data_IF_598345917501
#
_entry.id   IF_598345917501
#
_cell.length_a   1.000
_cell.length_b   1.000
_cell.length_c   1.000
_cell.angle_alpha   90.00
_cell.angle_beta   90.00
_cell.angle_gamma   90.00
#
_symmetry.space_group_name_H-M   'P 1'
#
loop_
_entity.id
_entity.type
_entity.pdbx_description
1 polymer ?
#
# COMPACT_ATOMS: atom_id res chain seq x y z
N UNK A 1 -33.80 6.76 -12.07
CA UNK A 1 -33.66 6.30 -13.39
C UNK A 1 -32.03 5.99 -13.57
N UNK A 2 -31.94 5.05 -14.71
CA UNK A 2 -30.55 4.79 -15.53
C UNK A 2 -30.18 6.16 -16.30
N UNK A 3 -30.79 6.60 -16.95
CA UNK A 3 -30.70 8.27 -17.59
C UNK A 3 -29.62 8.90 -16.83
N UNK A 4 -30.47 9.24 -15.31
CA UNK A 4 -30.14 10.06 -14.45
C UNK A 4 -28.83 9.54 -13.98
N UNK A 5 -28.65 8.35 -13.52
CA UNK A 5 -26.92 7.66 -13.25
C UNK A 5 -26.02 7.97 -14.41
N UNK A 6 -27.03 7.87 -15.68
CA UNK A 6 -25.68 8.31 -16.82
C UNK A 6 -24.96 9.79 -16.76
N UNK A 7 -25.76 10.47 -16.72
CA UNK A 7 -25.96 11.97 -16.23
C UNK A 7 -24.84 12.37 -15.62
N UNK A 8 -24.82 11.67 -14.24
CA UNK A 8 -24.00 11.68 -13.05
C UNK A 8 -22.68 11.26 -13.27
N UNK A 9 -22.22 9.99 -14.32
CA UNK A 9 -21.56 9.85 -14.62
C UNK A 9 -20.74 10.73 -15.32
N UNK A 10 -21.61 11.17 -16.28
CA UNK A 10 -21.05 12.03 -16.92
C UNK A 10 -20.32 13.88 -16.65
N UNK A 11 -21.47 13.94 -15.17
CA UNK A 11 -20.98 15.07 -14.62
C UNK A 11 -19.53 15.21 -13.76
N UNK A 12 -19.48 13.37 -13.01
CA UNK A 12 -18.38 13.40 -12.88
C UNK A 12 -17.33 13.46 -13.26
N UNK A 13 -16.82 12.79 -14.55
CA UNK A 13 -16.09 12.78 -15.57
C UNK A 13 -15.74 14.04 -15.90
N UNK A 14 -16.57 15.32 -16.54
CA UNK A 14 -16.59 16.58 -16.80
C UNK A 14 -15.91 17.22 -15.25
N UNK A 15 -15.89 17.19 -14.34
CA UNK A 15 -15.18 17.81 -13.47
C UNK A 15 -13.60 16.84 -13.02
N UNK A 16 -13.81 16.04 -13.98
CA UNK A 16 -12.16 15.44 -14.31
C UNK A 16 -11.99 14.57 -12.93
N UNK A 17 -13.28 13.72 -12.39
CA UNK A 17 -12.73 12.81 -11.66
C UNK A 17 -12.40 11.34 -12.14
N UNK A 18 -10.78 10.80 -11.75
CA UNK A 18 -10.73 9.56 -12.03
C UNK A 18 -12.41 8.49 -12.25
N UNK A 19 -11.69 7.50 -12.98
CA UNK A 19 -12.84 6.40 -13.11
C UNK A 19 -13.19 6.07 -11.95
N UNK A 20 -11.76 4.92 -11.00
CA UNK A 20 -11.98 5.01 -9.80
C UNK A 20 -12.65 6.01 -8.59
N UNK A 21 -12.78 7.15 -8.81
CA UNK A 21 -13.89 7.71 -8.01
C UNK A 21 -15.24 8.61 -8.63
N UNK A 22 -15.39 7.83 -9.52
CA UNK A 22 -16.41 8.16 -10.57
C UNK A 22 -17.15 6.28 -9.68
N UNK A 23 -16.74 5.31 -10.19
CA UNK A 23 -16.97 3.73 -9.17
C UNK A 23 -17.02 4.04 -8.05
N UNK A 24 -16.29 4.57 -7.00
CA UNK A 24 -16.51 5.00 -5.79
C UNK A 24 -17.81 5.69 -5.50
N UNK A 25 -18.06 6.69 -6.25
CA UNK A 25 -19.60 7.59 -5.83
C UNK A 25 -20.10 6.08 -6.33
N UNK A 26 -20.35 5.53 -7.52
CA UNK A 26 -21.57 4.92 -7.99
C UNK A 26 -21.75 3.45 -7.46
N UNK A 27 -21.09 3.29 -6.66
CA UNK A 27 -21.07 1.84 -5.59
C UNK A 27 -21.70 2.23 -4.42
N UNK A 28 -21.25 3.43 -3.64
CA UNK A 28 -21.58 4.05 -2.39
C UNK A 28 -23.31 4.38 -3.05
N UNK A 29 -23.61 4.84 -3.92
CA UNK A 29 -25.15 5.15 -4.02
C UNK A 29 -25.77 3.82 -4.01
N UNK A 30 -25.41 3.20 -5.18
CA UNK A 30 -26.08 1.35 -5.33
C UNK A 30 -26.06 1.12 -4.03
N UNK A 31 -25.07 1.12 -2.95
CA UNK A 31 -24.90 0.36 -1.60
C UNK A 31 -26.48 1.40 -0.67
N UNK A 32 -26.64 2.74 -0.96
CA UNK A 32 -27.81 3.41 -0.20
C UNK A 32 -29.00 2.68 -0.69
N UNK A 33 -29.18 3.14 -2.34
CA UNK A 33 -30.23 1.94 -2.80
C UNK A 33 -30.61 0.76 -2.32
N UNK A 34 -29.56 0.10 -2.28
CA UNK A 34 -30.06 -1.23 -2.04
C UNK A 34 -30.30 -1.66 -0.66
N UNK A 35 -30.29 -0.37 0.39
CA UNK A 35 -30.36 -0.14 1.61
C UNK A 35 -31.73 0.05 1.93
N UNK A 36 -32.15 1.38 0.97
CA UNK A 36 -33.47 1.47 0.71
C UNK A 36 -34.60 0.68 0.16
N UNK A 37 -34.09 -0.09 -0.68
CA UNK A 37 -34.86 -0.90 -1.20
C UNK A 37 -35.27 -2.33 -0.45
N UNK A 38 -34.13 -2.54 0.69
CA UNK A 38 -34.49 -3.69 1.50
C UNK A 38 -35.46 -3.28 2.76
N UNK A 39 -34.89 -1.86 3.27
CA UNK A 39 -35.93 -1.33 4.24
C UNK A 39 -37.51 -1.27 3.35
N UNK A 40 -38.05 -1.53 2.22
CA UNK A 40 -39.08 -0.99 2.00
C UNK A 40 -39.25 -0.04 1.87
N UNK A 41 -38.26 1.34 1.39
CA UNK A 41 -38.25 2.55 1.23
C UNK A 41 -38.44 3.25 0.01
N UNK A 42 -38.23 2.00 -1.12
CA UNK A 42 -37.86 2.57 -2.40
C UNK A 42 -38.19 0.98 -3.44
N UNK A 43 -39.06 0.94 -4.42
CA UNK A 43 -39.13 -0.11 -5.34
C UNK A 43 -38.29 -0.15 -5.71
N UNK A 44 -38.05 -1.57 -6.27
CA UNK A 44 -36.24 -2.47 -6.74
C UNK A 44 -37.06 -1.80 -8.59
N UNK A 45 -35.75 -1.52 -8.47
CA UNK A 45 -35.71 -0.94 -10.28
C UNK A 45 -34.71 -1.97 -11.10
N UNK A 46 -34.91 -3.19 -11.86
CA UNK A 46 -33.82 -4.06 -12.50
C UNK A 46 -32.47 -3.21 -12.75
N UNK A 47 -31.74 -4.16 -12.73
CA UNK A 47 -30.54 -3.45 -13.89
C UNK A 47 -30.43 -1.77 -13.68
N UNK A 48 -30.72 -1.21 -12.54
CA UNK A 48 -30.47 0.18 -12.67
C UNK A 48 -28.94 1.03 -12.63
N UNK A 49 -28.02 0.01 -12.71
CA UNK A 49 -26.73 0.07 -12.34
C UNK A 49 -26.00 -0.09 -13.45
N UNK A 50 -26.70 -0.62 -14.54
CA UNK A 50 -25.88 -1.45 -15.56
C UNK A 50 -25.18 -0.32 -16.13
N UNK A 51 -25.60 0.98 -16.69
CA UNK A 51 -25.08 1.47 -17.40
C UNK A 51 -23.80 2.35 -17.34
N UNK A 52 -23.60 2.10 -15.57
CA UNK A 52 -22.81 3.11 -15.25
C UNK A 52 -21.43 2.45 -14.98
N UNK A 53 -20.29 2.97 -14.74
CA UNK A 53 -18.71 2.21 -14.74
C UNK A 53 -18.77 2.09 -12.74
N UNK A 54 -18.92 0.96 -12.21
CA UNK A 54 -18.56 0.45 -11.15
C UNK A 54 -17.36 -0.46 -10.69
N UNK A 55 -16.50 -0.44 -11.99
CA UNK A 55 -15.35 -1.43 -12.08
C UNK A 55 -14.54 -0.48 -10.96
N UNK A 56 -13.17 -1.41 -10.95
CA UNK A 56 -11.31 -1.08 -10.64
C UNK A 56 -10.76 -0.58 -11.66
N UNK A 57 -10.06 0.18 -12.27
CA UNK A 57 -9.01 0.36 -12.71
C UNK A 57 -7.74 0.19 -11.79
N UNK A 58 -6.57 -0.41 -12.30
CA UNK A 58 -5.50 -0.72 -11.64
C UNK A 58 -4.15 0.22 -12.41
N UNK A 59 -4.28 1.26 -12.71
CA UNK A 59 -4.02 1.86 -13.86
C UNK A 59 -2.90 2.27 -13.68
N UNK A 60 -2.67 2.56 -12.14
CA UNK A 60 -1.16 3.39 -11.77
C UNK A 60 -0.68 2.12 -10.73
N UNK A 61 0.52 1.41 -10.99
CA UNK A 61 1.43 0.98 -10.38
C UNK A 61 2.14 1.89 -9.64
N UNK A 62 2.43 2.28 -8.00
CA UNK A 62 3.10 2.67 -7.01
C UNK A 62 4.39 2.68 -6.72
N UNK A 63 4.77 1.15 -7.54
CA UNK A 63 6.24 0.64 -6.55
C UNK A 63 7.06 1.71 -7.49
N UNK A 64 8.32 1.96 -6.34
CA UNK A 64 9.62 2.43 -7.05
C UNK A 64 10.29 1.57 -8.05
N UNK A 65 10.92 2.02 -8.88
CA UNK A 65 12.11 1.10 -9.13
C UNK A 65 13.59 1.01 -8.41
N UNK A 66 14.38 0.06 -8.71
CA UNK A 66 15.40 -0.11 -7.96
C UNK A 66 16.41 1.26 -7.52
N UNK A 67 16.67 1.66 -8.94
CA UNK A 67 17.42 2.92 -8.56
C UNK A 67 16.75 4.11 -7.60
N UNK A 68 15.10 4.21 -7.93
CA UNK A 68 14.65 5.06 -6.81
C UNK A 68 14.83 4.33 -5.82
N UNK A 69 14.61 3.55 -5.39
CA UNK A 69 14.43 2.62 -3.96
C UNK A 69 16.15 3.06 -3.43
N UNK A 70 17.12 2.67 -3.82
CA UNK A 70 18.21 3.20 -3.53
C UNK A 70 18.54 4.57 -3.32
N UNK A 71 18.14 5.64 -3.50
CA UNK A 71 18.03 6.90 -3.48
C UNK A 71 17.66 6.78 -1.92
N UNK A 72 16.16 6.65 -1.44
CA UNK A 72 15.27 6.55 -0.48
C UNK A 72 16.32 5.67 0.61
N UNK A 73 16.80 4.42 0.51
CA UNK A 73 17.65 3.96 1.24
C UNK A 73 19.11 5.14 1.34
N UNK A 74 19.50 5.53 0.73
CA UNK A 74 20.49 6.40 0.78
C UNK A 74 20.73 7.74 1.79
N UNK A 75 20.67 7.66 3.34
CA UNK A 75 20.66 8.67 4.15
C UNK A 75 21.32 10.07 3.04
N UNK A 76 20.25 10.71 3.90
CA UNK A 76 20.19 12.30 3.66
C UNK A 76 21.56 12.66 3.62
N UNK A 77 22.18 13.79 3.81
CA UNK A 77 23.37 14.57 3.73
C UNK A 77 22.93 15.10 5.12
N UNK A 78 23.56 15.55 6.10
CA UNK A 78 23.54 15.94 7.14
C UNK A 78 23.48 17.94 6.77
N UNK A 79 23.02 18.24 5.86
CA UNK A 79 22.88 19.68 5.94
C UNK A 79 21.69 20.14 6.11
N UNK A 80 22.06 21.33 6.68
CA UNK A 80 20.71 22.26 7.20
C UNK A 80 20.11 22.47 6.61
N UNK A 81 19.64 22.13 5.18
CA UNK A 81 18.93 22.77 4.26
C UNK A 81 17.73 21.88 3.81
N UNK A 82 17.77 20.73 4.61
CA UNK A 82 17.16 19.57 4.98
C UNK A 82 16.12 19.58 5.73
N UNK A 83 14.89 19.72 5.88
CA UNK A 83 14.25 19.43 7.43
C UNK A 83 14.42 18.37 8.04
N UNK A 84 14.16 18.47 9.39
CA UNK A 84 14.07 17.14 9.79
C UNK A 84 12.62 16.62 9.71
N UNK A 85 12.04 17.59 9.35
CA UNK A 85 10.73 16.35 8.87
C UNK A 85 10.91 15.60 7.48
N UNK A 86 11.32 15.85 6.82
CA UNK A 86 11.80 15.15 5.88
C UNK A 86 12.62 14.23 5.75
N UNK A 87 13.23 13.77 6.86
CA UNK A 87 14.48 13.00 7.29
C UNK A 87 13.58 11.62 7.90
N UNK A 88 12.62 12.33 8.89
CA UNK A 88 11.95 11.70 9.39
C UNK A 88 10.90 10.89 9.10
N UNK A 89 10.69 11.11 7.50
CA UNK A 89 9.55 10.61 6.85
C UNK A 89 10.46 9.61 5.91
N UNK A 90 11.65 9.66 5.59
CA UNK A 90 12.61 9.05 5.06
C UNK A 90 12.37 7.68 5.57
N UNK A 91 13.08 7.91 7.10
CA UNK A 91 13.50 7.22 7.71
C UNK A 91 12.02 5.65 8.64
N UNK A 92 11.11 6.87 8.53
CA UNK A 92 9.84 6.02 8.55
C UNK A 92 9.18 5.09 7.38
N UNK A 93 9.74 6.01 6.35
CA UNK A 93 9.08 5.21 4.86
C UNK A 93 10.15 3.89 4.88
N UNK A 94 10.90 3.94 5.05
CA UNK A 94 12.35 2.77 4.89
C UNK A 94 11.34 1.60 5.77
N UNK A 95 11.60 2.50 7.17
CA UNK A 95 10.89 1.47 8.04
C UNK A 95 9.52 0.41 7.80
N UNK A 96 8.65 1.53 7.53
CA UNK A 96 7.61 0.04 6.34
C UNK A 96 8.21 -0.37 5.75
N UNK A 97 8.91 0.09 4.78
CA UNK A 97 9.30 -1.11 3.62
C UNK A 97 9.82 -2.24 4.13
N UNK A 98 10.83 -1.97 5.19
CA UNK A 98 11.37 -3.24 6.16
C UNK A 98 10.48 -4.07 7.04
N UNK A 99 9.22 -3.13 7.11
CA UNK A 99 8.36 -4.25 7.83
C UNK A 99 7.53 -4.88 6.79
N UNK A 100 8.15 -5.06 6.13
CA UNK A 100 7.28 -6.27 4.94
C UNK A 100 6.09 -4.90 4.14
N UNK A 101 6.22 -3.79 3.99
CA UNK A 101 5.16 -2.97 3.54
C UNK A 101 4.21 -2.53 4.55
N UNK A 102 4.38 -2.41 5.43
CA UNK A 102 3.28 -2.26 6.55
C UNK A 102 2.87 -0.55 6.13
N UNK A 103 1.60 -1.25 6.31
CA UNK A 103 0.55 0.14 6.10
C UNK A 103 0.80 1.33 6.90
N UNK A 104 0.83 2.88 6.47
CA UNK A 104 0.78 3.79 7.72
C UNK A 104 -0.62 3.91 9.01
N UNK A 105 -1.27 3.20 8.25
CA UNK A 105 -2.73 3.30 9.70
C UNK A 105 -1.97 2.34 10.85
N UNK A 106 -1.37 0.84 10.23
CA UNK A 106 -1.27 -0.05 10.98
C UNK A 106 0.46 0.41 11.91
N UNK A 107 0.90 1.16 10.96
CA UNK A 107 2.11 2.13 11.90
C UNK A 107 1.75 2.22 12.75
N UNK A 108 1.16 3.33 12.62
CA UNK A 108 0.66 4.90 13.45
C UNK A 108 -0.33 4.07 14.85
N UNK A 109 -0.87 2.86 14.82
CA UNK A 109 -1.73 2.29 16.00
C UNK A 109 -0.51 1.35 16.66
N UNK A 110 0.38 0.55 16.22
CA UNK A 110 1.36 -0.16 16.75
C UNK A 110 0.96 0.38 18.00
N UNK A 111 1.71 -0.35 19.11
CA UNK A 111 1.22 -0.67 20.27
C UNK A 111 2.30 -0.83 21.36
N UNK A 112 3.43 -0.32 22.25
CA UNK A 112 4.61 -1.49 22.88
C UNK A 112 4.45 -2.43 23.16
N UNK A 113 3.54 -3.02 23.73
CA UNK A 113 2.88 -4.36 23.64
C UNK A 113 3.24 -5.14 22.38
N UNK A 114 3.46 -4.77 21.57
CA UNK A 114 2.99 -5.65 20.45
C UNK A 114 4.58 -6.11 19.63
N UNK A 115 5.40 -5.18 20.37
CA UNK A 115 6.78 -5.61 20.28
C UNK A 115 7.33 -6.24 21.37
N UNK A 116 7.58 -7.37 21.25
CA UNK A 116 8.66 -8.57 21.89
C UNK A 116 9.63 -8.94 21.25
N UNK A 117 11.04 -9.18 22.11
CA UNK A 117 12.20 -10.17 21.68
C UNK A 117 12.40 -9.72 19.93
N UNK A 118 12.42 -8.70 19.51
CA UNK A 118 12.67 -8.25 18.28
C UNK A 118 11.78 -8.34 17.09
N UNK A 119 10.28 -8.87 17.73
CA UNK A 119 8.96 -9.20 16.84
C UNK A 119 8.28 -7.99 17.23
N UNK A 120 7.73 -8.15 16.08
CA UNK A 120 6.23 -7.11 15.98
C UNK A 120 5.15 -8.24 15.52
N UNK A 121 4.12 -8.22 16.71
CA UNK A 121 3.09 -9.12 16.43
C UNK A 121 1.70 -7.92 16.34
N UNK A 122 1.38 -7.93 15.28
CA UNK A 122 0.19 -6.80 15.34
C UNK A 122 -1.20 -7.31 14.39
N UNK A 123 -2.44 -7.34 14.75
CA UNK A 123 -3.65 -7.66 13.97
C UNK A 123 -3.76 -6.00 12.84
N UNK A 124 -3.75 -6.56 11.45
CA UNK A 124 -4.49 -5.49 10.38
C UNK A 124 -5.60 -5.28 10.62
N UNK A 125 -5.83 -3.44 10.87
CA UNK A 125 -6.63 -2.35 11.41
C UNK A 125 -7.76 -3.20 10.00
N UNK A 126 -7.27 -2.84 8.73
CA UNK A 126 -8.23 -3.32 7.80
C UNK A 126 -9.16 -4.77 7.97
N UNK A 127 -8.14 -5.92 7.89
CA UNK A 127 -8.59 -7.43 7.44
C UNK A 127 -8.72 -7.92 9.06
N UNK A 128 -7.98 -7.80 9.93
CA UNK A 128 -8.06 -8.27 11.51
C UNK A 128 -7.01 -9.32 11.64
N UNK A 129 -6.15 -9.69 10.26
CA UNK A 129 -5.52 -11.02 10.29
C UNK A 129 -4.32 -10.35 10.86
N UNK A 130 -4.13 -11.39 11.91
CA UNK A 130 -2.72 -11.16 12.83
C UNK A 130 -1.92 -11.39 11.75
N UNK A 131 -0.19 -11.00 12.08
CA UNK A 131 1.25 -10.38 11.32
C UNK A 131 1.90 -10.51 12.29
N UNK A 132 3.39 -11.47 12.31
CA UNK A 132 4.58 -11.37 12.89
C UNK A 132 5.26 -11.29 12.05
N UNK A 133 6.31 -10.15 12.99
CA UNK A 133 7.65 -8.94 11.82
C UNK A 133 8.63 -9.29 12.28
N UNK A 134 9.57 -10.51 12.45
CA UNK A 134 10.96 -10.27 12.94
C UNK A 134 11.74 -8.95 12.58
N UNK A 135 12.11 -8.19 13.46
CA UNK A 135 12.47 -6.92 13.17
C UNK A 135 14.28 -7.17 12.56
N UNK A 136 14.62 -6.75 11.61
CA UNK A 136 16.53 -6.41 10.92
C UNK A 136 17.10 -5.92 11.84
N UNK A 137 17.86 -6.03 12.06
CA UNK A 137 18.78 -4.63 12.73
C UNK A 137 18.87 -3.81 12.15
N UNK A 138 18.67 -2.87 10.89
CA UNK A 138 18.30 -1.83 10.46
C UNK A 138 16.77 -1.38 10.25
N UNK A 139 16.14 -2.23 10.64
CA UNK A 139 14.73 -1.82 11.61
C UNK A 139 14.56 -1.46 12.72
N UNK A 140 15.44 -2.55 13.64
CA UNK A 140 15.45 -2.01 15.12
C UNK A 140 16.37 -0.48 15.14
N UNK A 141 17.08 -0.58 14.47
CA UNK A 141 17.76 0.76 14.70
C UNK A 141 17.16 2.31 14.50
N UNK A 142 16.26 2.19 13.32
CA UNK A 142 15.20 2.81 13.31
C UNK A 142 13.79 3.16 13.84
N UNK A 143 13.35 2.04 14.12
CA UNK A 143 12.44 2.11 16.01
C UNK A 143 13.00 2.29 16.97
N UNK A 144 14.13 2.24 17.37
CA UNK A 144 14.40 2.70 19.28
C UNK A 144 15.03 4.15 18.62
N UNK A 145 15.10 4.93 17.51
CA UNK A 145 15.48 6.21 17.14
C UNK A 145 14.08 6.73 17.05
N UNK A 146 13.01 6.15 17.02
CA UNK A 146 11.76 6.77 16.92
C UNK A 146 10.64 6.14 17.98
N UNK A 147 10.74 4.94 18.74
CA UNK A 147 10.23 4.77 19.67
C UNK A 147 9.79 6.29 20.38
N UNK A 148 8.08 5.82 21.19
CA UNK A 148 8.00 6.74 22.05
C UNK A 148 8.51 6.76 23.05
N UNK A 149 8.51 7.70 24.07
CA UNK A 149 9.40 7.39 25.14
C UNK A 149 8.49 7.37 26.30
N UNK A 150 7.14 8.41 25.60
CA UNK A 150 6.26 9.06 27.02
C UNK A 150 5.54 7.08 27.34
N UNK A 151 5.95 6.90 29.15
CA UNK A 151 5.91 5.80 29.99
C UNK A 151 4.32 5.51 29.55
N UNK A 152 3.17 6.40 29.62
CA UNK A 152 1.95 6.64 29.89
C UNK A 152 1.08 6.36 28.40
N UNK A 153 1.93 6.98 27.32
CA UNK A 153 1.49 6.28 26.06
C UNK A 153 1.21 4.76 25.87
N UNK A 154 0.57 4.21 25.20
CA UNK A 154 0.89 3.04 24.62
C UNK A 154 0.95 2.71 23.48
N UNK A 155 1.01 3.62 22.70
CA UNK A 155 1.31 3.69 21.07
C UNK A 155 3.08 3.70 20.94
N UNK A 156 3.45 2.86 20.09
CA UNK A 156 4.71 2.54 19.72
C UNK A 156 5.59 4.24 19.25
N UNK A 157 4.70 4.45 18.48
CA UNK A 157 5.61 6.20 17.88
C UNK A 157 4.67 7.22 18.80
N UNK A 158 4.92 8.05 18.68
CA UNK A 158 4.16 9.45 18.50
C UNK A 158 3.68 10.31 17.74
N UNK A 159 2.61 9.25 17.05
CA UNK A 159 1.98 9.62 16.07
C UNK A 159 0.62 9.39 16.58
N UNK A 160 0.09 9.45 17.47
CA UNK A 160 -1.39 9.41 18.20
C UNK A 160 -1.26 9.29 19.82
N UNK A 161 -2.22 10.28 20.33
CA UNK A 161 -2.24 10.58 21.90
C UNK A 161 -3.22 9.80 22.14
N UNK A 162 -4.26 10.00 21.35
CA UNK A 162 -6.05 9.65 22.00
C UNK A 162 -5.87 7.96 22.12
N UNK A 163 -6.78 7.50 22.85
CA UNK A 163 -7.16 6.32 23.08
C UNK A 163 -8.36 5.76 21.94
N UNK A 164 -7.75 4.71 21.58
CA UNK A 164 -8.04 3.89 19.95
C UNK A 164 -9.11 3.37 20.21
N UNK A 165 -9.90 3.84 19.25
CA UNK A 165 -11.35 3.84 18.55
C UNK A 165 -12.13 5.25 19.09
N UNK A 166 -11.63 6.03 19.74
CA UNK A 166 -12.17 7.43 19.88
C UNK A 166 -12.11 8.42 18.20
N UNK A 167 -12.83 9.47 18.17
CA UNK A 167 -13.01 10.51 16.99
C UNK A 167 -11.74 11.27 16.90
N UNK A 168 -11.16 11.40 18.01
CA UNK A 168 -10.00 12.33 18.05
C UNK A 168 -8.64 11.16 17.37
N UNK A 169 -8.40 10.00 17.92
CA UNK A 169 -7.36 9.09 17.75
C UNK A 169 -7.55 8.95 16.04
N UNK A 170 -9.12 9.16 15.65
CA UNK A 170 -9.03 9.10 14.30
C UNK A 170 -8.51 10.20 13.76
N UNK A 171 -8.57 11.53 14.44
CA UNK A 171 -8.80 13.02 13.43
C UNK A 171 -6.92 13.58 13.62
N UNK A 172 -6.33 12.32 14.33
CA UNK A 172 -4.75 12.68 15.09
C UNK A 172 -4.26 11.72 13.84
N UNK A 173 -4.67 10.42 13.78
CA UNK A 173 -4.21 9.90 12.43
C UNK A 173 -4.34 10.19 11.13
N UNK A 174 -5.87 10.81 10.66
CA UNK A 174 -5.32 11.95 9.61
C UNK A 174 -4.69 12.74 9.00
N UNK A 175 -4.70 13.76 10.39
CA UNK A 175 -3.32 14.71 10.44
C UNK A 175 -1.94 14.35 10.17
N UNK A 176 -1.51 13.13 10.89
CA UNK A 176 -0.38 12.38 10.53
C UNK A 176 -0.16 11.91 9.44
N UNK A 177 -1.14 11.27 9.17
CA UNK A 177 -1.05 10.66 7.77
C UNK A 177 -0.99 11.49 6.48
N UNK A 178 -1.62 12.81 6.31
CA UNK A 178 -1.70 14.52 5.86
C UNK A 178 -0.04 14.57 5.89
N UNK A 179 0.77 15.09 7.12
CA UNK A 179 1.75 15.56 7.09
C UNK A 179 2.77 14.67 6.73
N UNK A 180 2.78 13.65 6.84
CA UNK A 180 3.69 12.12 6.12
C UNK A 180 3.75 12.21 4.84
N UNK A 181 2.42 12.44 3.88
CA UNK A 181 2.83 12.47 2.44
C UNK A 181 2.97 13.78 2.41
N UNK A 182 2.97 14.95 2.87
CA UNK A 182 3.70 16.34 2.43
C UNK A 182 4.86 16.05 2.55
N UNK A 183 5.51 15.41 3.70
CA UNK A 183 7.12 15.21 3.40
C UNK A 183 7.28 14.37 2.80
N UNK A 184 6.48 12.98 2.44
CA UNK A 184 7.39 12.09 1.20
C UNK A 184 7.23 12.94 -0.10
N UNK A 185 6.01 13.69 -0.56
CA UNK A 185 6.23 14.75 -1.32
C UNK A 185 7.55 15.60 -1.98
N UNK A 186 7.73 16.09 -0.66
CA UNK A 186 8.94 17.35 -0.66
C UNK A 186 10.31 16.17 -0.70
N UNK A 187 10.47 14.94 0.09
CA UNK A 187 11.73 14.03 -0.02
C UNK A 187 11.62 13.36 -1.54
N UNK A 188 10.56 13.09 -2.21
CA UNK A 188 10.33 12.62 -3.68
C UNK A 188 11.17 14.21 -4.58
N UNK A 189 10.63 15.11 -4.19
CA UNK A 189 11.68 16.24 -4.79
C UNK A 189 13.35 15.90 -4.65
N UNK A 190 13.39 16.52 -3.42
CA UNK A 190 14.77 16.39 -2.67
C UNK A 190 15.42 15.13 -3.31
N UNK A 191 14.90 14.14 -3.44
CA UNK A 191 16.12 12.69 -4.37
C UNK A 191 15.77 12.83 -5.88
N UNK A 192 14.86 13.62 -6.29
CA UNK A 192 14.77 13.76 -8.07
C UNK A 192 14.29 12.63 -8.40
N UNK A 193 12.90 12.11 -7.95
CA UNK A 193 12.20 10.59 -8.31
C UNK A 193 11.37 11.53 -8.91
N UNK A 194 10.95 10.54 -9.88
CA UNK A 194 10.05 10.66 -11.06
C UNK A 194 8.52 10.26 -10.89
N UNK A 195 8.52 9.13 -9.99
CA UNK A 195 7.42 9.04 -9.70
C UNK A 195 6.79 9.80 -7.90
N UNK A 196 5.72 9.82 -7.90
CA UNK A 196 5.24 10.92 -6.87
C UNK A 196 5.35 9.54 -5.87
N UNK A 197 6.03 9.90 -4.54
CA UNK A 197 6.00 9.18 -2.74
C UNK A 197 4.89 9.33 -2.11
N UNK A 198 4.42 8.23 -1.55
CA UNK A 198 3.30 8.39 -0.88
C UNK A 198 3.42 7.06 -0.13
N UNK A 199 2.82 7.25 1.24
CA UNK A 199 2.88 6.60 2.37
C UNK A 199 2.44 4.83 1.81
N UNK A 200 1.44 4.89 0.86
CA UNK A 200 1.35 3.51 0.11
C UNK A 200 1.92 2.52 -0.77
N UNK A 201 3.61 3.42 -1.68
CA UNK A 201 4.45 3.40 -1.93
C UNK A 201 5.68 2.53 -1.30
N UNK A 202 5.78 2.61 -0.56
CA UNK A 202 6.04 1.57 0.81
C UNK A 202 5.95 0.29 0.43
N UNK A 203 4.57 -0.05 0.45
CA UNK A 203 4.23 -1.28 0.30
C UNK A 203 3.81 -1.88 -1.12
N UNK A 204 3.31 -0.84 -2.16
CA UNK A 204 3.64 -1.52 -3.51
C UNK A 204 4.78 -1.86 -3.60
N UNK A 205 5.89 -1.38 -3.78
CA UNK A 205 7.41 -1.17 -3.61
C UNK A 205 7.74 -2.96 -3.49
N UNK A 206 7.48 -2.97 -1.99
CA UNK A 206 7.89 -4.52 -1.15
C UNK A 206 7.57 -5.38 -2.23
N UNK A 207 6.06 -5.39 -2.11
CA UNK A 207 5.02 -6.29 -2.84
C UNK A 207 5.85 -6.56 -3.99
N UNK A 208 6.31 -5.28 -5.08
CA UNK A 208 6.51 -5.76 -6.53
C UNK A 208 8.03 -5.79 -6.46
N UNK A 209 9.34 -5.84 -5.47
CA UNK A 209 10.13 -6.03 -5.45
C UNK A 209 10.09 -7.54 -5.46
N UNK A 210 9.74 -8.22 -3.75
CA UNK A 210 9.20 -9.76 -3.56
C UNK A 210 9.22 -10.59 -4.68
N UNK A 211 7.75 -9.31 -5.81
CA UNK A 211 7.58 -10.33 -6.79
C UNK A 211 9.32 -10.24 -7.94
N UNK A 212 9.99 -9.55 -8.01
CA UNK A 212 10.33 -9.60 -9.25
C UNK A 212 12.32 -10.51 -8.52
N UNK A 213 12.08 -10.64 -7.28
CA UNK A 213 12.86 -11.91 -6.76
C UNK A 213 12.02 -13.13 -6.39
N UNK A 214 11.53 -13.32 -7.68
CA UNK A 214 10.92 -14.63 -7.61
C UNK A 214 9.94 -15.25 -6.19
N UNK A 215 9.74 -14.63 -5.36
CA UNK A 215 9.04 -14.92 -4.31
C UNK A 215 7.74 -14.93 -4.67
N UNK A 216 7.36 -16.08 -3.91
CA UNK A 216 5.51 -16.93 -4.69
C UNK A 216 4.72 -15.71 -4.00
N UNK A 217 3.28 -15.78 -5.09
CA UNK A 217 2.82 -14.85 -4.53
C UNK A 217 1.91 -15.01 -3.66
N UNK A 218 1.17 -16.37 -3.26
CA UNK A 218 1.09 -16.63 -1.75
C UNK A 218 1.77 -16.39 -0.64
N UNK A 219 2.92 -16.29 -0.53
CA UNK A 219 3.64 -16.01 -0.05
C UNK A 219 4.18 -14.64 0.68
N UNK A 220 4.15 -13.64 -0.39
CA UNK A 220 3.30 -12.73 -0.91
C UNK A 220 2.82 -11.88 -0.17
N UNK A 221 1.17 -12.51 -0.39
CA UNK A 221 -0.18 -12.07 0.08
C UNK A 221 -0.08 -12.35 1.68
N UNK A 222 0.05 -13.87 2.40
CA UNK A 222 0.45 -13.90 3.52
C UNK A 222 1.22 -13.00 4.68
N UNK A 223 2.55 -12.34 3.83
CA UNK A 223 3.44 -11.57 4.29
C UNK A 223 2.73 -10.32 4.55
N UNK A 224 1.75 -9.99 3.65
CA UNK A 224 1.24 -8.84 3.62
C UNK A 224 0.01 -8.79 4.78
N UNK A 225 -0.67 -9.87 4.79
CA UNK A 225 -2.00 -10.00 5.47
C UNK A 225 -2.79 -9.58 4.25
N UNK A 226 -2.90 -10.24 3.17
CA UNK A 226 -4.06 -10.06 2.13
C UNK A 226 -5.03 -11.01 2.58
N UNK A 227 -6.23 -10.96 2.33
CA UNK A 227 -7.31 -12.26 2.09
C UNK A 227 -7.36 -12.86 1.26
N UNK A 228 -6.47 -12.55 -0.12
CA UNK A 228 -6.44 -13.74 -0.99
C UNK A 228 -5.35 -13.25 -1.78
N UNK A 229 -4.92 -14.03 -2.98
CA UNK A 229 -3.75 -13.93 -3.83
C UNK A 229 -4.03 -12.69 -4.94
N UNK A 230 -5.20 -13.14 -5.24
CA UNK A 230 -6.25 -11.59 -6.24
C UNK A 230 -5.77 -10.13 -5.96
N UNK A 231 -6.04 -10.38 -4.51
CA UNK A 231 -5.40 -8.57 -3.95
C UNK A 231 -4.28 -8.37 -3.74
N UNK A 232 -3.11 -9.60 -3.95
CA UNK A 232 -1.51 -8.91 -3.95
C UNK A 232 -1.38 -8.76 -5.57
N UNK A 233 -2.00 -9.34 -6.39
CA UNK A 233 -1.70 -8.83 -7.60
C UNK A 233 -2.21 -7.48 -7.73
N UNK A 234 -3.00 -7.08 -7.49
CA UNK A 234 -3.30 -5.47 -7.47
C UNK A 234 -2.20 -4.54 -7.84
N UNK A 235 -1.11 -5.31 -6.65
CA UNK A 235 0.24 -4.51 -6.42
C UNK A 235 1.27 -4.40 -7.36
N UNK A 236 1.56 -5.77 -8.05
CA UNK A 236 2.47 -5.77 -8.69
C UNK A 236 2.53 -5.26 -10.23
N UNK A 237 3.51 -5.08 -10.16
CA UNK A 237 4.07 -4.49 -11.85
C UNK A 237 3.98 -6.12 -12.98
N UNK A 238 3.54 -5.82 -13.98
CA UNK A 238 4.74 -6.82 -14.69
C UNK A 238 5.95 -6.78 -14.79
N UNK A 239 5.98 -8.01 -15.25
CA UNK A 239 7.93 -8.04 -16.08
C UNK A 239 8.14 -7.92 -17.19
N UNK A 240 8.94 -7.20 -16.54
CA UNK A 240 10.12 -6.50 -18.21
C UNK A 240 10.10 -7.73 -18.85
N UNK A 241 9.94 -7.41 -20.74
CA UNK A 241 10.45 -8.15 -21.55
C UNK A 241 11.59 -8.73 -21.88
N UNK A 242 12.53 -8.05 -20.76
CA UNK A 242 14.11 -8.93 -20.95
C UNK A 242 14.01 -9.98 -19.90
N UNK A 243 13.19 -10.06 -18.98
CA UNK A 243 13.31 -10.80 -17.79
C UNK A 243 12.20 -12.52 -18.14
N UNK A 244 11.26 -11.70 -19.23
CA UNK A 244 10.27 -12.62 -20.26
C UNK A 244 10.96 -13.21 -21.05
N UNK A 245 12.32 -12.62 -21.90
CA UNK A 245 12.80 -13.29 -22.54
C UNK A 245 13.88 -14.46 -22.25
N UNK A 246 14.17 -13.83 -20.49
CA UNK A 246 15.68 -14.76 -20.13
C UNK A 246 14.91 -16.09 -19.67
N UNK A 247 13.56 -16.36 -19.22
CA UNK A 247 13.03 -17.01 -18.77
C UNK A 247 12.38 -18.26 -20.24
N UNK A 248 12.11 -17.75 -20.83
CA UNK A 248 11.88 -18.30 -22.37
C UNK A 248 13.49 -19.25 -23.37
N UNK A 249 14.77 -18.43 -22.46
CA UNK A 249 15.38 -18.89 -23.12
C UNK A 249 15.63 -19.95 -22.35
N UNK A 250 15.50 -20.16 -21.22
CA UNK A 250 15.22 -21.33 -20.43
C UNK A 250 14.80 -22.47 -20.51
N UNK A 251 13.38 -22.29 -20.94
CA UNK A 251 12.67 -23.15 -21.31
C UNK A 251 13.33 -23.93 -22.64
N UNK A 252 13.48 -23.04 -23.59
CA UNK A 252 14.24 -23.62 -24.54
C UNK A 252 15.43 -24.36 -24.69
N UNK A 253 16.52 -23.80 -23.64
CA UNK A 253 17.45 -24.51 -23.49
C UNK A 253 17.42 -25.93 -22.68
N UNK A 254 16.09 -25.87 -22.06
CA UNK A 254 16.09 -27.37 -21.18
C UNK A 254 15.23 -28.37 -22.09
N UNK A 255 14.11 -27.96 -22.97
CA UNK A 255 14.23 -28.81 -24.34
C UNK A 255 14.97 -29.06 -25.15
N UNK A 256 15.83 -28.08 -25.39
CA UNK A 256 17.22 -28.79 -25.96
C UNK A 256 17.98 -29.58 -25.32
N UNK A 257 18.46 -29.67 -24.08
CA UNK A 257 19.15 -30.71 -23.36
C UNK A 257 18.56 -31.67 -23.14
N UNK A 258 17.51 -31.77 -23.08
CA UNK A 258 16.43 -32.96 -22.79
C UNK A 258 16.19 -33.75 -24.27
N UNK A 259 16.39 -33.60 -25.52
CA UNK A 259 16.34 -34.05 -26.15
C UNK A 259 17.71 -34.36 -26.84
N UNK A 260 19.09 -33.99 -26.37
CA UNK A 260 20.19 -34.13 -26.82
C UNK A 260 20.65 -35.32 -26.00
N UNK A 261 19.85 -35.50 -24.68
CA UNK A 261 19.98 -36.54 -23.85
C UNK A 261 19.29 -37.68 -23.90
N UNK A 262 18.68 -38.18 -24.91
CA UNK A 262 17.63 -39.28 -25.99
C UNK A 262 18.12 -39.69 -27.46
N UNK A 263 19.40 -38.99 -27.48
CA UNK A 263 20.13 -39.41 -28.80
C UNK A 263 21.39 -39.85 -28.80
N UNK A 264 21.57 -40.35 -27.62
CA UNK A 264 22.95 -40.83 -26.63
C UNK A 264 22.67 -42.20 -26.26
#
# INVERSE_FOLDING_TARGET
>A
TPEWLKGFEIHLRGKGCSWNTVSTYLRTFRAVYNRAVNSRMVVYTPHLFRSVYTGTRADHKRALCDEDMKKVFTRLPSSSAIPLAVRRAQDMFVLMFLLRGLPFVDLAYLRKSDLRDNVITYRRRKTGRPLSVTLTPEALELLKKYMNRDSHSPYLFSLLKSGEGTKEAYREYQLALRSFNQQLTLLGKVLGLNDRLSSYTARHTWATTAYYCEIHPGIISEAMGHSSIKVTETYLKPFRNKKIDEANNQIIDFVKHSIAGVVA
#
